data_IF_025005308038
#
_entry.id   IF_025005308038
#
_cell.length_a   1.000
_cell.length_b   1.000
_cell.length_c   1.000
_cell.angle_alpha   90.00
_cell.angle_beta   90.00
_cell.angle_gamma   90.00
#
_symmetry.space_group_name_H-M   'P 1'
#
loop_
_entity.id
_entity.type
_entity.pdbx_description
1 polymer ?
#
# COMPACT_ATOMS: atom_id res chain seq x y z
N UNK A 1 -8.01 8.79 17.45
CA UNK A 1 -8.20 7.71 17.50
C UNK A 1 -8.03 6.95 15.67
N UNK A 2 -6.83 6.46 15.09
CA UNK A 2 -7.43 6.72 13.83
C UNK A 2 -8.59 5.38 13.07
N UNK A 3 -8.31 6.25 12.36
CA UNK A 3 -9.59 4.56 11.36
C UNK A 3 -9.11 3.34 11.02
N UNK A 4 -9.19 2.29 11.21
CA UNK A 4 -8.94 0.96 10.78
C UNK A 4 -9.40 0.27 9.51
N UNK A 5 -9.34 0.22 8.70
CA UNK A 5 -9.62 0.13 7.36
C UNK A 5 -8.73 -1.11 6.64
N UNK A 6 -9.41 -1.47 5.62
CA UNK A 6 -8.33 -2.80 4.96
C UNK A 6 -9.20 -2.77 3.83
N UNK A 7 -8.57 -3.34 3.00
CA UNK A 7 -8.81 -3.69 1.53
C UNK A 7 -8.01 -5.06 1.14
N UNK A 8 -8.31 -5.67 0.47
CA UNK A 8 -7.85 -7.14 0.05
C UNK A 8 -7.99 -7.20 -1.64
N UNK A 9 -6.90 -7.33 -2.06
CA UNK A 9 -6.21 -8.27 -3.45
C UNK A 9 -6.91 -9.94 -3.37
N UNK A 10 -7.64 -10.44 -4.09
CA UNK A 10 -7.71 -11.67 -4.15
C UNK A 10 -6.88 -11.85 -5.67
N UNK A 11 -6.00 -12.90 -5.33
CA UNK A 11 -5.12 -13.37 -6.43
C UNK A 11 -5.83 -14.86 -7.17
N UNK A 12 -7.17 -15.23 -6.69
CA UNK A 12 -7.44 -15.73 -7.76
C UNK A 12 -8.76 -15.20 -8.74
N UNK A 13 -9.21 -14.11 -8.08
CA UNK A 13 -10.19 -13.41 -8.91
C UNK A 13 -9.60 -12.65 -9.90
N UNK A 14 -8.34 -11.97 -9.39
CA UNK A 14 -7.66 -10.80 -10.08
C UNK A 14 -8.81 -9.39 -9.40
N UNK A 15 -9.35 -9.49 -8.50
CA UNK A 15 -10.08 -8.23 -8.50
C UNK A 15 -9.99 -7.63 -6.84
N UNK A 16 -10.11 -6.59 -6.67
CA UNK A 16 -9.93 -5.74 -5.17
C UNK A 16 -11.05 -5.67 -4.43
N UNK A 17 -10.87 -5.43 -3.13
CA UNK A 17 -12.44 -5.92 -2.37
C UNK A 17 -12.37 -5.12 -1.32
N UNK A 18 -12.87 -4.11 -1.15
CA UNK A 18 -12.63 -2.98 0.38
C UNK A 18 -13.73 -3.37 1.18
N UNK A 19 -14.84 -4.24 1.01
CA UNK A 19 -16.04 -4.77 1.56
C UNK A 19 -16.38 -5.95 1.48
N UNK A 20 -16.94 -6.96 2.12
CA UNK A 20 -17.57 -8.05 1.82
C UNK A 20 -16.18 -9.21 2.29
N UNK A 21 -15.69 -9.10 3.22
CA UNK A 21 -14.82 -9.82 3.33
C UNK A 21 -14.95 -9.90 5.35
N UNK A 22 -14.34 -10.85 5.99
CA UNK A 22 -13.68 -11.32 7.27
C UNK A 22 -12.85 -11.73 7.26
N UNK A 23 -11.73 -11.43 8.51
CA UNK A 23 -10.89 -11.64 8.74
C UNK A 23 -10.79 -12.78 10.40
N UNK A 24 -10.30 -13.45 10.43
CA UNK A 24 -10.46 -14.40 11.45
C UNK A 24 -9.61 -13.84 12.89
N UNK A 25 -9.18 -14.55 13.65
CA UNK A 25 -8.21 -14.32 14.91
C UNK A 25 -7.37 -15.11 14.40
N UNK A 26 -6.96 -16.04 13.84
CA UNK A 26 -5.89 -17.22 13.25
C UNK A 26 -5.35 -16.19 11.52
N UNK A 27 -5.97 -15.28 11.34
CA UNK A 27 -5.72 -14.23 10.32
C UNK A 27 -5.78 -15.12 9.10
N UNK A 28 -7.00 -16.34 8.97
CA UNK A 28 -7.99 -16.57 7.67
C UNK A 28 -8.58 -15.52 7.35
N UNK A 29 -8.99 -15.67 5.95
CA UNK A 29 -9.83 -14.50 5.35
C UNK A 29 -10.63 -15.04 4.24
N UNK A 30 -12.16 -14.70 4.72
CA UNK A 30 -13.23 -15.42 3.99
C UNK A 30 -13.92 -14.15 3.02
N UNK A 31 -14.74 -14.90 1.54
CA UNK A 31 -15.45 -13.63 1.10
C UNK A 31 -16.79 -13.84 0.95
N UNK A 32 -17.87 -12.78 1.66
CA UNK A 32 -18.95 -13.46 1.53
C UNK A 32 -19.20 -14.04 2.65
N UNK A 33 -20.49 -13.84 2.71
CA UNK A 33 -21.65 -14.96 3.29
C UNK A 33 -20.83 -16.71 2.71
N UNK A 34 -20.96 -16.87 1.57
CA UNK A 34 -20.11 -18.77 1.55
C UNK A 34 -18.63 -18.58 2.02
N UNK A 35 -18.80 -19.39 2.69
CA UNK A 35 -18.02 -20.65 3.24
C UNK A 35 -17.19 -20.82 2.65
N UNK A 36 -16.76 -20.20 1.17
CA UNK A 36 -15.30 -21.18 0.37
C UNK A 36 -14.35 -20.49 1.81
N UNK A 37 -13.70 -21.26 2.03
CA UNK A 37 -12.24 -21.32 2.80
C UNK A 37 -11.46 -20.87 1.77
N UNK A 38 -10.52 -19.65 1.54
CA UNK A 38 -9.51 -19.86 0.23
C UNK A 38 -8.10 -19.74 1.53
N UNK A 39 -7.17 -20.35 0.88
CA UNK A 39 -5.92 -20.20 1.65
C UNK A 39 -5.81 -18.99 1.93
N UNK A 40 -4.89 -18.54 3.46
CA UNK A 40 -4.30 -17.33 3.55
C UNK A 40 -3.72 -16.83 2.33
N UNK A 41 -2.89 -17.50 1.83
CA UNK A 41 -1.72 -17.49 0.79
C UNK A 41 -2.55 -16.89 -0.58
N UNK A 42 -4.06 -16.90 -0.71
CA UNK A 42 -4.87 -16.12 -2.10
C UNK A 42 -5.12 -15.15 -1.84
N UNK A 43 -4.66 -14.17 -0.90
CA UNK A 43 -5.33 -12.71 -0.77
C UNK A 43 -3.90 -12.31 -0.17
N UNK A 44 -3.93 -11.01 -0.65
CA UNK A 44 -3.40 -9.88 -0.33
C UNK A 44 -4.35 -8.36 0.89
N UNK A 45 -3.46 -8.63 1.80
CA UNK A 45 -4.64 -7.74 2.82
C UNK A 45 -3.92 -6.28 2.70
N UNK A 46 -4.05 -5.16 2.94
CA UNK A 46 -3.50 -3.68 2.69
C UNK A 46 -4.34 -3.07 4.13
N UNK A 47 -3.78 -2.63 4.56
CA UNK A 47 -4.39 -1.47 5.46
C UNK A 47 -4.28 -0.43 5.08
N UNK A 48 -4.86 0.46 5.81
CA UNK A 48 -5.52 2.44 5.70
C UNK A 48 -4.17 2.67 6.54
N UNK A 49 -3.46 4.15 5.56
CA UNK A 49 -2.78 4.45 6.46
C UNK A 49 -3.00 5.29 7.75
N UNK A 50 -4.44 5.55 7.28
CA UNK A 50 -4.85 6.73 8.25
C UNK A 50 -4.83 8.25 7.21
N UNK A 51 -4.32 8.72 6.27
CA UNK A 51 -4.11 9.57 5.22
C UNK A 51 -4.25 9.76 4.01
N UNK A 52 -5.07 10.80 3.55
CA UNK A 52 -5.23 11.20 2.06
C UNK A 52 -4.42 11.89 1.42
N UNK A 53 -4.45 11.50 -0.01
CA UNK A 53 -3.30 11.86 -1.13
C UNK A 53 -4.20 13.91 -1.33
N UNK A 54 -3.77 14.05 -2.72
CA UNK A 54 -4.08 15.78 -2.59
C UNK A 54 -5.41 15.90 -2.85
N UNK A 55 -6.04 14.91 -3.95
CA UNK A 55 -7.34 14.52 -4.01
C UNK A 55 -8.29 13.96 -3.98
N UNK A 56 -7.75 13.93 -1.58
CA UNK A 56 -8.79 13.12 -1.11
C UNK A 56 -8.55 11.79 -1.20
N UNK A 57 -8.24 10.86 -1.53
CA UNK A 57 -8.08 9.58 -1.82
C UNK A 57 -7.58 9.08 -0.20
N UNK A 58 -8.12 8.36 -0.21
CA UNK A 58 -7.21 7.51 1.10
C UNK A 58 -6.07 6.74 0.23
N UNK A 59 -5.15 6.85 1.29
CA UNK A 59 -3.91 6.17 1.28
C UNK A 59 -3.86 4.91 1.92
N UNK A 60 -3.75 3.39 0.98
CA UNK A 60 -3.44 1.96 1.15
C UNK A 60 -2.23 1.91 1.21
N UNK A 61 -1.78 0.60 2.25
CA UNK A 61 -0.35 -0.18 1.72
C UNK A 61 -0.70 -0.34 0.49
N UNK A 62 0.75 -0.46 -0.87
CA UNK A 62 0.74 -0.73 -1.52
C UNK A 62 0.11 0.22 -3.16
N UNK A 63 -0.51 1.14 -2.50
CA UNK A 63 -0.73 2.08 -3.65
C UNK A 63 0.38 2.47 -4.15
N UNK A 64 0.31 3.18 -5.36
CA UNK A 64 1.22 3.81 -6.40
C UNK A 64 0.74 4.83 -6.50
N UNK A 65 2.25 5.99 -5.76
CA UNK A 65 1.67 7.07 -5.90
C UNK A 65 2.86 8.35 -6.42
N UNK A 66 1.95 9.35 -7.37
CA UNK A 66 3.35 9.99 -7.79
C UNK A 66 2.71 11.20 -7.43
N UNK A 67 4.67 11.92 -7.18
CA UNK A 67 4.79 13.52 -6.54
C UNK A 67 4.51 14.54 -7.35
N UNK A 68 4.64 15.72 -7.23
CA UNK A 68 4.93 16.71 -8.32
C UNK A 68 5.80 16.99 -9.42
N UNK A 69 6.76 16.19 -9.35
CA UNK A 69 7.58 15.98 -10.01
C UNK A 69 7.87 14.96 -11.19
N UNK A 70 6.84 14.41 -10.90
CA UNK A 70 6.60 13.05 -11.53
C UNK A 70 7.38 11.88 -11.19
N UNK A 71 8.02 11.68 -10.09
CA UNK A 71 8.29 10.53 -9.38
C UNK A 71 7.57 9.67 -8.99
N UNK A 72 7.68 8.35 -8.97
CA UNK A 72 6.68 7.05 -8.55
C UNK A 72 7.22 6.70 -7.44
N UNK A 73 6.21 6.46 -6.25
CA UNK A 73 6.75 5.93 -5.01
C UNK A 73 5.60 4.59 -5.07
N UNK A 74 5.66 3.70 -4.00
CA UNK A 74 4.94 2.71 -3.36
C UNK A 74 4.77 3.44 -1.70
N UNK A 75 3.67 2.90 -1.06
CA UNK A 75 2.96 3.00 0.19
C UNK A 75 3.30 1.74 0.82
N UNK A 76 4.43 1.99 1.63
CA UNK A 76 4.86 0.54 2.48
C UNK A 76 5.16 0.91 3.88
N UNK A 77 4.77 0.00 4.45
CA UNK A 77 5.18 -0.24 6.35
C UNK A 77 6.30 -0.69 6.43
N UNK A 78 7.12 0.50 7.05
CA UNK A 78 8.47 0.01 7.84
C UNK A 78 8.62 -0.02 8.57
N UNK A 79 9.09 -1.58 9.06
CA UNK A 79 8.99 -2.00 10.27
C UNK A 79 10.19 -1.72 11.60
N UNK A 80 11.57 -0.92 10.90
CA UNK A 80 12.38 -0.90 11.37
C UNK A 80 12.46 0.56 11.75
N UNK A 81 10.99 1.43 11.33
CA UNK A 81 10.46 2.65 11.85
C UNK A 81 9.22 2.37 12.87
N UNK A 82 8.54 1.54 12.34
CA UNK A 82 7.14 1.26 12.38
C UNK A 82 5.62 2.26 12.27
N UNK A 83 6.62 2.73 11.06
CA UNK A 83 5.69 3.86 10.41
C UNK A 83 4.98 3.78 9.01
N UNK A 84 4.62 4.28 8.00
CA UNK A 84 4.24 4.29 6.77
C UNK A 84 5.40 4.99 6.24
N UNK A 85 5.82 4.99 4.58
CA UNK A 85 6.77 5.49 3.99
C UNK A 85 5.85 5.33 2.62
N UNK A 86 6.33 6.60 1.72
CA UNK A 86 6.79 6.44 0.29
C UNK A 86 7.94 5.77 0.28
N UNK A 87 7.99 4.73 -0.70
CA UNK A 87 9.17 3.85 -1.27
C UNK A 87 9.50 4.23 -2.25
N UNK A 88 10.65 4.83 -3.10
CA UNK A 88 10.89 5.38 -4.75
C UNK A 88 10.98 3.48 -5.23
N UNK A 89 10.05 3.43 -6.31
CA UNK A 89 9.50 2.03 -7.31
C UNK A 89 10.79 1.69 -7.32
N UNK A 90 11.99 1.93 -7.63
CA UNK A 90 13.01 1.19 -7.82
C UNK A 90 13.64 0.35 -6.36
N UNK A 91 13.45 1.13 -5.68
CA UNK A 91 13.83 0.52 -4.21
C UNK A 91 13.19 -0.67 -3.97
N UNK A 92 11.79 -0.54 -4.31
CA UNK A 92 10.39 -1.18 -3.87
C UNK A 92 10.97 -2.86 -4.77
N UNK A 93 11.32 -2.52 -5.77
CA UNK A 93 10.93 -3.68 -7.15
C UNK A 93 12.68 -4.25 -6.57
N UNK A 94 13.51 -3.59 -6.16
CA UNK A 94 14.92 -4.35 -5.69
C UNK A 94 14.69 -4.88 -4.02
N UNK A 95 13.67 -4.68 -3.74
CA UNK A 95 13.41 -4.85 -2.57
C UNK A 95 14.59 -4.44 -1.27
N UNK A 96 15.14 -3.38 -1.09
CA UNK A 96 16.14 -2.68 -0.93
C UNK A 96 15.77 -1.66 0.45
N UNK A 97 14.60 -1.48 0.65
CA UNK A 97 14.27 -0.23 0.98
C UNK A 97 13.81 -0.29 2.11
N UNK A 98 13.63 -1.19 3.31
CA UNK A 98 13.49 -1.86 4.62
C UNK A 98 14.90 -0.18 5.32
N UNK A 99 15.74 -0.44 4.96
CA UNK A 99 16.91 0.83 5.60
C UNK A 99 17.22 1.54 4.55
N UNK A 100 17.38 1.05 3.50
CA UNK A 100 17.95 2.72 2.64
C UNK A 100 17.15 3.81 2.02
N UNK A 101 15.71 3.77 2.92
CA UNK A 101 14.76 4.95 2.84
C UNK A 101 14.99 5.71 4.01
N UNK A 102 15.52 5.02 5.20
CA UNK A 102 16.07 6.17 6.41
C UNK A 102 17.44 6.08 5.98
N UNK A 103 18.04 5.93 5.74
CA UNK A 103 19.68 6.59 5.36
C UNK A 103 20.07 7.25 4.17
N UNK A 104 19.03 7.03 3.09
CA UNK A 104 19.44 7.83 1.92
C UNK A 104 18.45 9.10 1.72
N UNK A 105 17.58 8.86 2.14
CA UNK A 105 16.14 9.96 1.68
C UNK A 105 15.63 10.82 2.65
N UNK A 106 16.15 10.26 4.15
CA UNK A 106 15.89 10.71 4.83
C UNK A 106 14.68 11.11 5.74
N UNK A 107 14.53 11.73 6.66
CA UNK A 107 12.69 11.88 7.14
C UNK A 107 11.66 11.99 6.44
N UNK A 108 11.94 12.94 5.38
CA UNK A 108 11.26 12.98 4.43
C UNK A 108 10.39 12.53 3.65
N UNK A 109 10.25 11.16 3.71
CA UNK A 109 9.43 9.54 3.10
C UNK A 109 8.55 9.34 4.11
N UNK A 110 8.56 9.90 5.21
CA UNK A 110 7.48 9.77 5.98
C UNK A 110 6.28 10.38 5.95
N UNK A 111 5.40 10.44 6.64
CA UNK A 111 4.37 10.97 6.70
C UNK A 111 4.34 11.95 7.70
N UNK A 112 5.70 12.26 9.05
CA UNK A 112 5.71 13.31 9.77
C UNK A 112 5.93 14.00 9.49
N UNK A 113 6.91 14.55 8.44
CA UNK A 113 7.31 15.67 7.47
C UNK A 113 6.52 16.57 6.57
N UNK A 114 5.94 15.87 5.86
CA UNK A 114 5.34 16.38 4.82
C UNK A 114 3.82 15.51 4.88
N UNK A 115 2.88 16.30 4.80
CA UNK A 115 1.57 15.85 5.02
C UNK A 115 1.04 15.48 3.23
N UNK A 116 1.13 13.99 2.98
CA UNK A 116 0.46 13.55 1.69
C UNK A 116 -0.34 14.02 1.04
N UNK A 117 -1.54 15.07 1.33
CA UNK A 117 -2.40 15.48 0.81
C UNK A 117 -2.23 16.97 0.22
N UNK A 118 -0.74 17.14 0.85
CA UNK A 118 -0.20 18.26 -0.34
C UNK A 118 0.59 18.16 -1.63
N UNK A 119 0.67 16.61 -1.78
CA UNK A 119 1.94 16.64 -3.16
C UNK A 119 1.61 15.54 -3.52
N UNK A 120 1.18 13.91 -3.12
CA UNK A 120 1.11 13.10 -3.32
C UNK A 120 -0.41 12.85 -4.15
N UNK A 121 0.06 11.92 -5.26
CA UNK A 121 -1.46 11.39 -6.01
C UNK A 121 -1.64 10.27 -6.49
N UNK A 122 -2.62 9.61 -5.93
CA UNK A 122 -2.45 7.68 -6.07
C UNK A 122 -3.14 7.33 -7.19
N UNK A 123 -1.91 7.38 -8.01
CA UNK A 123 -2.15 6.40 -9.62
C UNK A 123 -2.36 5.09 -9.88
N UNK A 124 -2.50 4.50 -9.32
CA UNK A 124 -2.82 2.74 -9.14
C UNK A 124 -2.19 2.11 -8.24
N UNK A 125 -2.18 0.79 -8.12
CA UNK A 125 -1.54 0.03 -6.63
C UNK A 125 -0.73 -0.91 -7.41
N UNK A 126 0.07 -1.87 -6.47
CA UNK A 126 0.97 -3.12 -7.07
C UNK A 126 0.23 -3.77 -8.05
N UNK A 127 -1.32 -4.68 -7.70
CA UNK A 127 -1.70 -5.56 -7.90
C UNK A 127 -2.99 -5.00 -9.35
N UNK A 128 -3.38 -4.08 -9.31
CA UNK A 128 -4.27 -3.66 -10.07
C UNK A 128 -3.39 -2.75 -11.51
N UNK A 129 -2.15 -2.41 -11.32
CA UNK A 129 -1.21 -1.56 -12.38
C UNK A 129 -0.35 -2.43 -11.89
N UNK A 130 0.18 -3.42 -12.55
CA UNK A 130 1.75 -3.96 -11.99
C UNK A 130 2.64 -3.18 -13.29
N UNK A 131 2.11 -2.73 -14.19
CA UNK A 131 2.70 -2.11 -15.40
C UNK A 131 3.99 -0.94 -15.06
N UNK A 132 2.79 -0.44 -14.06
CA UNK A 132 3.47 0.96 -13.55
C UNK A 132 4.96 0.16 -12.71
N UNK A 133 4.98 -1.02 -12.28
CA UNK A 133 6.39 -1.14 -11.73
C UNK A 133 7.61 -1.56 -12.81
N UNK A 134 6.91 -1.95 -14.22
CA UNK A 134 8.07 -2.51 -15.24
C UNK A 134 8.09 -1.36 -16.26
N UNK A 135 7.85 -0.29 -16.30
CA UNK A 135 8.37 0.88 -16.86
C UNK A 135 9.56 1.62 -16.08
N UNK A 136 9.85 1.57 -14.61
CA UNK A 136 10.77 1.85 -13.98
C UNK A 136 11.92 1.15 -13.60
N UNK A 137 12.04 -0.15 -14.51
CA UNK A 137 13.04 -0.97 -15.08
C UNK A 137 14.15 0.09 -15.64
#
# INVERSE_FOLDING_TARGET
MREIKFRVWSKHTEKMFDDGFYISQDGDLFQNDSLDYKNKDSFEVMQYTGSEDKNGRELYELDITKDKFGNLDVICWINSLGAYATVPINLYVEGNYEYTVVDEFGTDCFFKNNVPGDFLEVIGNIYENPELLEESK
#
